data_IF_274720261711
#
_entry.id   IF_274720261711
#
_cell.length_a   1.000
_cell.length_b   1.000
_cell.length_c   1.000
_cell.angle_alpha   90.00
_cell.angle_beta   90.00
_cell.angle_gamma   90.00
#
_symmetry.space_group_name_H-M   'P 1'
#
loop_
_entity.id
_entity.type
_entity.pdbx_description
1 polymer ?
#
# COMPACT_ATOMS: atom_id res chain seq x y z
N UNK A 1 -12.09 23.17 -3.14
CA UNK A 1 -11.94 22.57 -2.82
C UNK A 1 -11.01 21.95 -1.49
N UNK A 2 -11.14 22.09 -0.43
CA UNK A 2 -10.38 22.08 0.63
C UNK A 2 -9.20 20.89 0.84
N UNK A 3 -10.36 19.59 0.49
CA UNK A 3 -9.24 18.43 0.36
C UNK A 3 -8.70 17.69 -0.63
N UNK A 4 -8.65 19.02 -1.63
CA UNK A 4 -7.94 18.46 -3.21
C UNK A 4 -6.40 17.68 -2.58
N UNK A 5 -6.24 18.60 -1.71
CA UNK A 5 -4.61 18.12 -1.63
C UNK A 5 -4.75 16.67 -0.96
N UNK A 6 -5.35 16.51 0.24
CA UNK A 6 -5.60 15.32 0.85
C UNK A 6 -5.94 14.49 -0.17
N UNK A 7 -7.06 14.69 -0.62
CA UNK A 7 -7.73 13.59 -1.36
C UNK A 7 -6.05 12.88 -3.08
N UNK A 8 -5.45 14.10 -2.96
CA UNK A 8 -4.32 13.48 -3.94
C UNK A 8 -3.38 12.63 -3.08
N UNK A 9 -3.34 13.17 -2.25
CA UNK A 9 -2.21 12.18 -1.20
C UNK A 9 -2.27 10.96 -0.70
N UNK A 10 -4.21 10.57 -0.21
CA UNK A 10 -4.80 9.21 -0.17
C UNK A 10 -5.52 8.47 -1.49
N UNK A 11 -4.89 9.53 -1.95
CA UNK A 11 -5.26 8.56 -3.72
C UNK A 11 -3.89 7.79 -4.12
N UNK A 12 -2.61 8.57 -3.61
CA UNK A 12 -1.32 7.86 -3.74
C UNK A 12 -1.50 6.71 -3.02
N UNK A 13 -1.23 6.81 -1.94
CA UNK A 13 -1.15 5.77 -0.99
C UNK A 13 -2.03 4.46 -1.45
N UNK A 14 -3.16 4.84 -1.67
CA UNK A 14 -3.86 3.89 -2.04
C UNK A 14 -3.79 2.72 -3.25
N UNK A 15 -3.25 3.76 -4.20
CA UNK A 15 -2.31 3.33 -5.38
C UNK A 15 -1.11 2.12 -5.22
N UNK A 16 -0.43 2.38 -4.51
CA UNK A 16 0.75 2.01 -3.91
C UNK A 16 0.57 0.82 -3.44
N UNK A 17 -0.24 0.73 -2.64
CA UNK A 17 -0.76 -0.50 -1.72
C UNK A 17 -1.60 -0.91 -2.67
N UNK A 18 -2.35 -0.83 -3.67
CA UNK A 18 -2.85 -1.92 -4.31
C UNK A 18 -1.69 -2.72 -5.54
N UNK A 19 -0.71 -1.83 -5.78
CA UNK A 19 0.13 -2.32 -6.83
C UNK A 19 0.94 -3.42 -5.88
N UNK A 20 0.64 -3.30 -4.52
CA UNK A 20 2.01 -3.76 -3.65
C UNK A 20 0.68 -4.74 -3.92
N UNK A 21 -0.43 -5.15 -3.66
CA UNK A 21 -1.23 -6.53 -3.09
C UNK A 21 -1.09 -6.85 -4.45
N UNK A 22 -1.25 -6.67 -5.75
CA UNK A 22 -1.29 -7.09 -6.91
C UNK A 22 -0.06 -8.12 -6.77
N UNK A 23 0.92 -7.34 -6.42
CA UNK A 23 2.72 -7.92 -6.94
C UNK A 23 2.67 -9.24 -5.63
N UNK A 24 1.92 -9.01 -4.69
CA UNK A 24 1.81 -10.04 -3.90
C UNK A 24 1.07 -11.89 -4.14
N UNK A 25 0.14 -10.81 -5.22
CA UNK A 25 -0.62 -11.96 -6.09
C UNK A 25 -0.44 -12.75 -6.48
N UNK A 26 0.29 -12.10 -7.74
CA UNK A 26 1.22 -12.72 -8.80
C UNK A 26 2.01 -13.18 -8.42
N UNK A 27 3.35 -13.10 -7.16
CA UNK A 27 3.54 -13.87 -6.63
C UNK A 27 3.85 -14.69 -5.79
N UNK A 28 2.32 -14.89 -5.04
CA UNK A 28 1.78 -16.50 -4.59
C UNK A 28 1.26 -17.24 -5.93
N UNK A 29 1.43 -16.65 -7.00
CA UNK A 29 1.25 -17.71 -7.99
C UNK A 29 1.87 -18.51 -8.63
N UNK A 30 3.70 -18.32 -8.47
CA UNK A 30 4.14 -18.86 -9.24
C UNK A 30 4.68 -20.18 -8.34
N UNK A 31 5.07 -21.21 -8.61
CA UNK A 31 5.70 -22.45 -7.88
C UNK A 31 6.12 -22.36 -6.95
N UNK A 32 7.46 -21.19 -6.87
CA UNK A 32 7.42 -21.06 -5.63
C UNK A 32 8.55 -19.58 -4.83
N UNK A 33 7.10 -19.31 -4.44
CA UNK A 33 6.67 -18.00 -3.88
C UNK A 33 8.16 -17.47 -3.26
N UNK A 34 8.37 -16.41 -3.37
CA UNK A 34 9.66 -15.96 -2.75
C UNK A 34 9.11 -15.23 -1.38
N UNK A 35 8.84 -15.85 -0.21
CA UNK A 35 8.11 -15.30 0.92
C UNK A 35 8.75 -14.23 1.18
N UNK A 36 10.04 -13.89 1.19
CA UNK A 36 10.69 -12.83 1.73
C UNK A 36 9.95 -11.53 1.14
N UNK A 37 9.90 -11.65 -0.67
CA UNK A 37 9.62 -10.66 -1.21
C UNK A 37 8.12 -10.12 -0.67
N UNK A 38 7.56 -11.26 -0.40
CA UNK A 38 5.88 -11.09 0.02
C UNK A 38 6.25 -10.83 1.57
N UNK A 39 7.21 -10.60 2.20
CA UNK A 39 6.60 -10.32 3.70
C UNK A 39 7.42 -8.81 3.53
N UNK A 40 8.29 -8.60 2.38
CA UNK A 40 8.95 -6.88 2.20
C UNK A 40 7.45 -6.09 1.80
N UNK A 41 6.83 -6.65 0.94
CA UNK A 41 5.91 -5.81 0.30
C UNK A 41 4.63 -5.41 0.98
N UNK A 42 4.37 -6.96 2.21
CA UNK A 42 3.34 -6.41 3.16
C UNK A 42 3.49 -5.79 4.56
N UNK A 43 5.05 -5.51 4.25
CA UNK A 43 5.21 -4.23 5.34
C UNK A 43 5.40 -3.25 4.77
N UNK A 44 5.52 -2.91 3.41
CA UNK A 44 5.66 -1.42 2.83
C UNK A 44 3.70 -1.28 2.71
N UNK A 45 3.00 -2.03 2.53
CA UNK A 45 1.86 -1.88 3.06
C UNK A 45 1.33 -1.44 3.73
N UNK A 46 2.01 -1.70 4.80
CA UNK A 46 1.52 -1.88 6.30
C UNK A 46 2.00 -0.57 6.75
N UNK A 47 3.32 -0.09 5.73
CA UNK A 47 3.91 1.58 6.38
C UNK A 47 2.64 2.61 5.31
N UNK A 48 2.45 2.19 4.12
CA UNK A 48 1.47 3.12 3.67
C UNK A 48 -0.24 3.25 4.57
N UNK A 49 -0.43 2.49 4.85
CA UNK A 49 -1.90 2.18 5.43
C UNK A 49 -1.22 3.19 6.87
N UNK A 50 -0.15 3.22 7.39
CA UNK A 50 -0.08 3.82 8.34
C UNK A 50 -0.04 5.75 8.15
N UNK A 51 1.21 5.82 6.97
CA UNK A 51 0.98 7.19 6.30
C UNK A 51 -0.31 7.37 6.44
N UNK A 52 -1.01 7.03 5.20
CA UNK A 52 -2.80 7.20 5.03
C UNK A 52 -3.41 7.82 6.26
N UNK A 53 -3.36 6.65 7.12
CA UNK A 53 -3.74 6.74 8.28
C UNK A 53 -3.46 8.36 9.01
N UNK A 54 -2.51 8.85 9.16
CA UNK A 54 -1.75 9.54 9.32
C UNK A 54 -2.79 11.48 8.56
N UNK A 55 -2.38 10.96 7.46
CA UNK A 55 -2.55 11.79 6.05
C UNK A 55 -4.29 12.54 6.71
N UNK A 56 -5.29 11.15 7.15
CA UNK A 56 -6.64 11.63 6.77
C UNK A 56 -6.90 12.52 9.10
N UNK A 57 -5.88 12.84 9.27
CA UNK A 57 -6.05 13.69 10.28
C UNK A 57 -6.07 12.81 11.45
N UNK A 58 -5.54 12.14 11.83
CA UNK A 58 -6.24 11.02 12.59
C UNK A 58 -6.40 11.68 14.20
N UNK A 59 -7.23 12.72 14.24
CA UNK A 59 -7.29 13.60 14.87
C UNK A 59 -7.93 13.37 16.05
#
# INVERSE_FOLDING_TARGET
MKNKSMKKGLASYDKAIEEHKNKIIEEKKKENPNVELINYWEKEIKSFENNRKKLMGDV
#
